data_IF_325389253673
#
_entry.id   IF_325389253673
#
_cell.length_a   1.000
_cell.length_b   1.000
_cell.length_c   1.000
_cell.angle_alpha   90.00
_cell.angle_beta   90.00
_cell.angle_gamma   90.00
#
_symmetry.space_group_name_H-M   'P 1'
#
loop_
_entity.id
_entity.type
_entity.pdbx_description
1 polymer ?
#
# COMPACT_ATOMS: atom_id res chain seq x y z
N UNK A 1 -7.38 -2.24 21.26
CA UNK A 1 -5.98 -2.86 21.00
C UNK A 1 -6.57 -3.79 20.12
N UNK A 2 -6.71 -3.90 18.61
CA UNK A 2 -7.08 -5.37 18.55
C UNK A 2 -5.88 -5.81 17.83
N UNK A 3 -5.29 -6.49 18.09
CA UNK A 3 -3.93 -7.26 17.18
C UNK A 3 -4.59 -8.18 16.40
N UNK A 4 -4.30 -8.07 15.36
CA UNK A 4 -4.82 -8.73 14.07
C UNK A 4 -3.73 -9.43 13.04
N UNK A 5 -3.14 -10.61 13.31
CA UNK A 5 -2.34 -11.20 12.97
C UNK A 5 -2.71 -11.42 11.23
N UNK A 6 -1.87 -10.69 10.26
CA UNK A 6 -2.06 -10.76 8.91
C UNK A 6 -0.43 -11.91 8.35
N UNK A 7 -1.67 -13.05 7.27
CA UNK A 7 -0.62 -14.21 6.77
C UNK A 7 -0.49 -13.45 5.17
N UNK A 8 0.85 -13.64 4.80
CA UNK A 8 0.79 -13.27 3.74
C UNK A 8 1.64 -14.45 2.57
N UNK A 9 0.99 -14.79 1.56
CA UNK A 9 1.58 -15.55 0.72
C UNK A 9 1.11 -14.87 -0.74
N UNK A 10 2.26 -14.09 -1.30
CA UNK A 10 2.50 -14.07 -3.19
C UNK A 10 4.06 -14.32 -3.62
N UNK A 11 3.58 -13.93 -4.55
CA UNK A 11 5.16 -14.38 -5.84
C UNK A 11 6.34 -13.84 -5.05
N UNK A 12 6.28 -12.59 -4.20
CA UNK A 12 7.38 -12.19 -3.74
C UNK A 12 8.03 -12.25 -2.36
N UNK A 13 6.92 -12.69 -1.00
CA UNK A 13 7.12 -13.35 -0.35
C UNK A 13 6.05 -14.69 0.41
N UNK A 14 6.87 -15.63 0.70
CA UNK A 14 6.46 -16.96 1.13
C UNK A 14 6.42 -17.37 2.46
N UNK A 15 5.78 -17.81 3.13
CA UNK A 15 5.88 -17.84 4.91
C UNK A 15 6.13 -16.58 5.81
N UNK A 16 5.15 -15.39 5.22
CA UNK A 16 5.56 -14.04 6.24
C UNK A 16 4.37 -13.71 6.12
N UNK A 17 4.35 -13.29 7.40
CA UNK A 17 3.10 -12.59 8.42
C UNK A 17 3.77 -11.95 9.42
N UNK A 18 2.79 -10.92 9.92
CA UNK A 18 2.84 -9.90 10.48
C UNK A 18 1.78 -9.36 10.90
N UNK A 19 1.81 -8.78 12.66
CA UNK A 19 0.86 -8.04 13.41
C UNK A 19 0.66 -6.57 12.96
N UNK A 20 -0.77 -6.70 12.69
CA UNK A 20 -1.18 -4.95 12.74
C UNK A 20 -1.81 -4.42 14.15
N UNK A 21 -0.42 -3.77 15.11
CA UNK A 21 -0.41 -3.48 16.18
C UNK A 21 -1.15 -2.02 16.08
N UNK A 22 -1.55 -1.32 15.19
CA UNK A 22 -2.93 -0.01 15.48
C UNK A 22 -3.53 0.37 13.58
N UNK A 23 -4.82 0.92 13.93
CA UNK A 23 -5.48 0.94 12.92
C UNK A 23 -4.95 0.90 11.33
N UNK A 24 -5.54 1.40 10.84
CA UNK A 24 -5.74 1.71 9.20
C UNK A 24 -5.99 3.46 9.08
N UNK A 25 -5.02 4.61 9.19
CA UNK A 25 -5.66 5.85 8.99
C UNK A 25 -5.16 6.39 10.29
N UNK A 26 -4.63 5.74 11.50
CA UNK A 26 -4.74 6.22 12.74
C UNK A 26 -3.20 6.12 13.18
N UNK A 27 -2.57 6.92 14.39
CA UNK A 27 -1.39 6.46 14.83
C UNK A 27 -0.28 7.20 14.22
N UNK A 28 -0.71 7.73 12.94
CA UNK A 28 1.12 8.29 12.69
C UNK A 28 1.85 8.95 13.26
N UNK A 29 3.86 8.54 12.91
CA UNK A 29 4.24 9.17 13.72
C UNK A 29 4.19 10.67 13.49
N UNK A 30 4.35 11.23 14.93
CA UNK A 30 4.45 12.90 14.90
C UNK A 30 5.52 13.55 14.02
N UNK A 31 6.31 12.97 13.13
CA UNK A 31 7.49 13.80 12.35
C UNK A 31 6.94 12.83 10.59
N UNK A 32 5.98 12.69 10.84
CA UNK A 32 5.43 11.87 9.60
C UNK A 32 4.70 12.67 8.81
N UNK A 33 5.49 13.89 8.20
CA UNK A 33 4.52 14.85 7.86
C UNK A 33 5.39 14.66 6.11
N UNK A 34 4.52 14.27 5.23
CA UNK A 34 4.67 14.07 3.93
C UNK A 34 4.51 15.47 2.95
N UNK A 35 5.82 16.08 2.17
CA UNK A 35 4.93 16.63 1.25
C UNK A 35 4.08 16.72 0.16
N UNK A 36 3.83 15.08 -0.22
CA UNK A 36 3.03 15.33 -1.06
C UNK A 36 2.07 13.64 -0.60
N UNK A 37 0.48 14.54 -0.68
CA UNK A 37 -0.35 13.36 -0.51
C UNK A 37 0.25 12.22 -1.46
N UNK A 38 -0.54 11.16 -1.31
CA UNK A 38 -0.15 10.03 -2.15
C UNK A 38 -1.42 10.33 -3.39
N UNK A 39 -2.20 10.73 -3.59
CA UNK A 39 -2.71 11.58 -4.83
C UNK A 39 -2.18 12.19 -5.77
N UNK A 40 -1.08 12.78 -5.50
CA UNK A 40 -0.26 14.23 -5.98
C UNK A 40 1.18 12.83 -5.99
N UNK A 41 1.73 12.09 -5.57
CA UNK A 41 2.38 11.14 -5.99
C UNK A 41 1.96 10.11 -6.90
N UNK A 42 0.64 9.83 -7.42
CA UNK A 42 0.16 9.22 -8.12
C UNK A 42 0.32 10.35 -9.70
N UNK A 43 -0.35 11.05 -9.46
CA UNK A 43 0.01 12.09 -10.67
C UNK A 43 1.46 12.21 -11.13
N UNK A 44 2.26 12.60 -10.63
CA UNK A 44 3.75 12.54 -10.98
C UNK A 44 4.43 11.71 -11.24
N UNK A 45 3.53 10.43 -11.19
CA UNK A 45 3.92 9.26 -11.99
C UNK A 45 5.00 8.43 -11.28
N UNK A 46 5.45 8.85 -9.68
CA UNK A 46 6.16 8.07 -9.04
C UNK A 46 5.52 6.59 -9.15
N UNK A 47 4.77 6.24 -9.48
CA UNK A 47 4.09 5.36 -9.48
C UNK A 47 4.10 4.20 -10.81
N UNK A 48 5.51 3.94 -11.36
CA UNK A 48 5.86 3.92 -12.93
C UNK A 48 5.98 2.69 -12.96
N UNK A 49 6.44 1.58 -14.11
CA UNK A 49 7.23 0.65 -14.39
C UNK A 49 6.51 -0.41 -14.26
N UNK A 50 6.89 -1.72 -13.73
CA UNK A 50 6.49 -2.57 -13.25
C UNK A 50 4.97 -2.80 -12.38
N UNK A 51 5.04 -1.99 -11.72
CA UNK A 51 3.42 -1.72 -11.07
C UNK A 51 2.46 -1.52 -11.75
N UNK A 52 2.65 -0.50 -13.04
CA UNK A 52 1.84 -0.62 -13.76
C UNK A 52 1.43 -1.16 -15.24
N UNK A 53 2.93 -1.59 -15.77
CA UNK A 53 3.04 -1.46 -17.22
C UNK A 53 3.08 -3.54 -17.62
N UNK A 54 3.15 -3.78 -16.31
CA UNK A 54 3.32 -5.50 -16.00
C UNK A 54 2.55 -6.09 -16.05
N UNK A 55 1.73 -7.09 -16.88
CA UNK A 55 0.36 -7.68 -16.79
C UNK A 55 -0.84 -6.23 -17.41
N UNK A 56 -0.84 -5.97 -18.33
CA UNK A 56 -1.95 -5.42 -19.35
C UNK A 56 -3.06 -6.47 -19.07
N UNK A 57 -4.36 -6.03 -18.89
CA UNK A 57 -5.39 -6.74 -18.93
C UNK A 57 -5.32 -7.97 -17.86
N UNK A 58 -4.86 -8.15 -17.06
CA UNK A 58 -4.95 -9.19 -15.73
C UNK A 58 -5.41 -8.03 -14.52
N UNK A 59 -6.02 -8.34 -13.95
CA UNK A 59 -6.32 -7.63 -12.57
C UNK A 59 -5.93 -8.03 -11.68
N UNK A 60 -6.11 -9.46 -11.13
CA UNK A 60 -4.98 -10.65 -10.34
C UNK A 60 -3.48 -10.30 -10.41
N UNK A 61 -2.88 -10.11 -11.67
CA UNK A 61 -1.60 -9.44 -11.58
C UNK A 61 -1.36 -8.43 -10.80
N UNK A 62 -0.14 -8.61 -9.85
CA UNK A 62 0.17 -7.65 -9.00
C UNK A 62 -0.19 -7.40 -8.06
N UNK A 63 -1.19 -8.36 -7.24
CA UNK A 63 -1.99 -7.35 -6.59
C UNK A 63 -1.56 -6.53 -5.24
N UNK A 64 -0.52 -6.97 -4.84
CA UNK A 64 0.13 -6.36 -3.99
C UNK A 64 1.03 -4.87 -4.18
N UNK A 65 1.40 -4.76 -5.50
CA UNK A 65 1.71 -3.31 -5.91
C UNK A 65 0.83 -2.74 -6.26
N UNK A 66 -0.28 -3.78 -6.86
CA UNK A 66 -1.56 -2.29 -7.09
C UNK A 66 -2.47 -2.07 -5.76
N UNK A 67 -2.65 -2.69 -4.74
CA UNK A 67 -3.06 -2.56 -3.35
C UNK A 67 -2.32 -1.71 -2.76
N UNK A 68 -0.73 -1.58 -2.77
CA UNK A 68 0.30 -0.79 -2.30
C UNK A 68 -0.10 0.58 -3.00
N UNK A 69 -0.20 0.94 -4.67
CA UNK A 69 -0.62 1.55 -5.00
C UNK A 69 -1.72 2.27 -4.61
N UNK A 70 -3.10 1.73 -4.24
CA UNK A 70 -3.88 2.23 -4.00
C UNK A 70 -4.50 2.53 -2.42
N UNK A 71 -3.70 1.77 -1.33
CA UNK A 71 -3.14 2.27 -0.48
C UNK A 71 -2.24 3.74 0.24
N UNK A 72 -1.70 3.34 -1.00
CA UNK A 72 -0.75 4.79 -1.04
C UNK A 72 -2.11 5.76 -1.53
N UNK A 73 -1.94 5.79 -2.68
CA UNK A 73 -3.17 6.63 -3.49
C UNK A 73 -4.40 7.41 -2.63
N UNK A 74 -4.79 6.42 -1.92
CA UNK A 74 -5.95 6.91 -1.06
C UNK A 74 -4.70 7.52 0.32
N UNK A 75 -5.24 8.45 0.27
CA UNK A 75 -4.74 9.62 2.18
C UNK A 75 -5.30 8.88 3.29
N UNK A 76 -4.85 7.96 3.58
CA UNK A 76 -5.28 7.03 5.18
C UNK A 76 -5.97 8.60 6.45
N UNK A 77 -4.73 9.61 6.12
CA UNK A 77 -5.40 10.90 6.69
C UNK A 77 -7.17 11.03 7.04
N UNK A 78 -7.68 10.73 5.51
CA UNK A 78 -8.81 11.52 5.19
C UNK A 78 -10.24 10.32 4.97
N UNK A 79 -9.87 9.28 6.26
CA UNK A 79 -10.85 8.20 6.01
C UNK A 79 -12.14 8.59 7.24
#
# INVERSE_FOLDING_TARGET
>A
MHTREIRVNDTMQKHYSYTLTEPMGEHFDSDFKPDLTPQEMLELGVFGGKYMTDCQGDVFCRPRQRQALLHWAYDSRKM
#
